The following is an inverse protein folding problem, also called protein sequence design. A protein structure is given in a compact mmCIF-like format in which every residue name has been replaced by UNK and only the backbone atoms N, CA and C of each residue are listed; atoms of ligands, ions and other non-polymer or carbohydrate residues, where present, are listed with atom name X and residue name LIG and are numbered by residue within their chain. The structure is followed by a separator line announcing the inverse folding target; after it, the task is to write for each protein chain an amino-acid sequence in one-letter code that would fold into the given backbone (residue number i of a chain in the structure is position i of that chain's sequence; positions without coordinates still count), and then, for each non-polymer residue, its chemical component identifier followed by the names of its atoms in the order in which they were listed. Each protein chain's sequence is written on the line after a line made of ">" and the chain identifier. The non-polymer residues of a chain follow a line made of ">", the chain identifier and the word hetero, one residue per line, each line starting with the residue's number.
data_IF_287444995175
#
_entry.id   IF_287444995175
#
_cell.length_a   1.000
_cell.length_b   1.000
_cell.length_c   1.000
_cell.angle_alpha   90.00
_cell.angle_beta   90.00
_cell.angle_gamma   90.00
#
_symmetry.space_group_name_H-M   'P 1'
#
loop_
_entity.id
_entity.type
_entity.pdbx_description
1 polymer ?
#
# COMPACT_ATOMS: atom_id res chain seq x y z
N UNK A 1 -27.61 -3.24 -10.40
CA UNK A 1 -26.82 -2.82 -9.47
C UNK A 1 -25.61 -4.00 -9.16
N UNK A 2 -24.55 -3.73 -9.80
CA UNK A 2 -22.83 -4.66 -10.15
C UNK A 2 -21.96 -4.28 -9.65
N UNK A 3 -21.98 -4.00 -8.73
CA UNK A 3 -20.63 -2.99 -8.18
C UNK A 3 -19.59 -3.61 -7.07
N UNK A 4 -20.13 -4.72 -6.66
CA UNK A 4 -19.54 -5.08 -5.06
C UNK A 4 -19.51 -6.39 -5.46
N UNK A 5 -18.52 -7.35 -6.36
CA UNK A 5 -18.35 -8.31 -6.21
C UNK A 5 -16.86 -8.69 -6.97
N UNK A 6 -16.28 -7.15 -6.47
CA UNK A 6 -14.67 -7.41 -7.24
C UNK A 6 -13.74 -6.98 -5.96
N UNK A 7 -12.67 -7.91 -5.57
CA UNK A 7 -11.57 -7.90 -4.94
C UNK A 7 -11.24 -6.55 -4.46
N UNK A 8 -10.73 -6.41 -3.33
CA UNK A 8 -9.83 -5.03 -3.26
C UNK A 8 -8.89 -4.58 -4.52
N UNK A 9 -8.57 -5.31 -4.90
CA UNK A 9 -7.19 -4.99 -6.21
C UNK A 9 -8.28 -4.52 -7.48
N UNK A 10 -9.91 -4.70 -7.57
CA UNK A 10 -10.76 -3.93 -8.52
C UNK A 10 -10.84 -2.45 -7.94
N UNK A 11 -10.60 -2.25 -6.98
CA UNK A 11 -11.78 -1.06 -6.12
C UNK A 11 -10.03 -0.22 -5.85
N UNK A 12 -8.91 -0.92 -6.19
CA UNK A 12 -7.52 -0.02 -6.35
C UNK A 12 -7.25 0.51 -7.78
N UNK A 13 -8.11 -0.01 -8.70
CA UNK A 13 -8.20 -0.03 -9.93
C UNK A 13 -8.98 1.32 -10.27
N UNK A 14 -10.18 1.58 -9.89
CA UNK A 14 -11.03 2.49 -9.91
C UNK A 14 -10.44 3.87 -8.80
N UNK A 15 -9.63 3.81 -8.67
CA UNK A 15 -8.94 5.21 -7.87
C UNK A 15 -8.02 5.61 -9.22
N UNK A 16 -7.68 4.92 -10.12
CA UNK A 16 -6.86 5.62 -10.82
C UNK A 16 -5.06 6.50 -10.31
N UNK A 17 -4.35 6.92 -10.97
CA UNK A 17 -3.43 7.37 -9.89
C UNK A 17 -3.69 8.30 -8.88
N UNK A 18 -4.88 8.94 -9.03
CA UNK A 18 -5.17 10.07 -8.04
C UNK A 18 -4.85 9.73 -6.48
N UNK A 19 -3.51 9.74 -5.63
CA UNK A 19 -3.89 9.51 -4.51
C UNK A 19 -2.80 11.22 -3.58
N UNK A 20 -4.16 11.94 -3.15
CA UNK A 20 -4.22 13.04 -2.96
C UNK A 20 -3.34 12.61 -1.45
N UNK A 21 -3.86 12.23 -0.55
CA UNK A 21 -3.43 12.32 1.04
C UNK A 21 -2.01 12.19 0.72
N UNK A 22 -1.64 10.69 0.11
CA UNK A 22 -0.38 10.11 0.24
C UNK A 22 0.56 11.12 -0.67
N UNK A 23 -0.01 11.45 -2.01
CA UNK A 23 1.13 12.73 -3.00
C UNK A 23 1.53 13.96 -1.80
N UNK A 24 0.59 14.64 -1.35
CA UNK A 24 0.20 16.01 -0.19
C UNK A 24 1.35 15.41 0.37
N UNK A 25 0.88 14.33 1.53
CA UNK A 25 1.99 13.70 2.64
C UNK A 25 3.29 13.98 2.47
N UNK A 26 3.91 12.99 1.40
CA UNK A 26 5.07 13.26 1.12
C UNK A 26 6.04 14.41 0.13
N UNK A 27 4.57 15.15 -0.47
CA UNK A 27 5.16 16.32 -1.03
C UNK A 27 5.85 17.24 0.03
N UNK A 28 4.91 17.48 1.15
CA UNK A 28 5.06 17.85 2.42
C UNK A 28 6.68 17.60 3.43
N UNK A 29 6.89 16.77 2.78
CA UNK A 29 7.86 16.04 3.67
C UNK A 29 9.05 16.29 2.38
N UNK A 30 9.25 17.18 1.66
CA UNK A 30 10.36 17.69 0.42
C UNK A 30 10.29 16.29 -0.22
N UNK A 31 9.13 15.47 -0.32
CA UNK A 31 9.63 13.84 -1.30
C UNK A 31 9.60 14.61 -3.00
N UNK A 32 10.86 14.42 -3.60
CA UNK A 32 10.30 14.48 -5.07
C UNK A 32 9.35 14.09 -5.75
N UNK A 33 8.61 13.99 -6.87
CA UNK A 33 7.59 14.18 -7.68
C UNK A 33 7.78 12.22 -8.16
N UNK A 34 9.27 11.54 -8.44
CA UNK A 34 9.94 10.59 -8.64
C UNK A 34 9.77 9.64 -7.25
N UNK A 35 9.78 9.94 -6.52
CA UNK A 35 10.01 9.62 -5.24
C UNK A 35 8.40 9.03 -4.64
N UNK A 36 7.32 9.91 -4.88
CA UNK A 36 6.57 9.50 -4.50
C UNK A 36 5.65 8.95 -5.61
N UNK A 37 6.00 8.62 -6.69
CA UNK A 37 5.34 7.93 -8.01
C UNK A 37 6.26 6.54 -7.41
N UNK A 38 7.56 6.40 -6.45
CA UNK A 38 7.46 5.07 -6.41
C UNK A 38 6.43 4.42 -4.97
N UNK A 39 6.25 5.26 -3.97
CA UNK A 39 5.64 4.60 -3.14
C UNK A 39 4.50 4.51 -3.00
N UNK A 40 3.70 5.25 -4.20
CA UNK A 40 2.04 4.89 -5.10
C UNK A 40 2.02 3.65 -5.23
N UNK A 41 3.07 3.54 -6.32
CA UNK A 41 3.10 2.04 -6.69
C UNK A 41 3.01 0.62 -5.12
N UNK A 42 2.02 0.19 -5.58
CA UNK A 42 1.48 -1.44 -4.63
C UNK A 42 3.46 -1.79 -4.44
N UNK A 43 3.76 -1.68 -3.06
CA UNK A 43 4.82 -2.35 -2.29
C UNK A 43 4.59 -4.17 -2.65
N UNK A 44 5.91 -4.57 -2.03
CA UNK A 44 6.14 -5.91 -1.69
C UNK A 44 6.57 -5.87 0.07
N UNK A 45 6.05 -6.83 0.60
CA UNK A 45 6.46 -7.02 1.58
C UNK A 45 6.86 -8.45 2.45
N UNK A 46 8.15 -8.56 3.16
CA UNK A 46 8.28 -9.97 3.54
C UNK A 46 7.96 -10.87 4.49
N UNK A 47 6.47 -11.37 5.33
CA UNK A 47 5.70 -10.42 6.23
C UNK A 47 6.25 -12.36 6.69
N UNK A 48 6.59 -13.40 6.34
CA UNK A 48 7.07 -14.54 6.90
C UNK A 48 8.56 -14.33 7.55
N UNK A 49 9.14 -13.63 6.61
CA UNK A 49 10.68 -13.58 7.11
C UNK A 49 11.09 -12.58 8.33
N UNK A 50 10.23 -11.86 8.43
CA UNK A 50 10.19 -10.75 10.05
C UNK A 50 9.46 -11.05 11.05
N UNK A 51 10.10 -12.53 11.53
CA UNK A 51 9.93 -13.52 12.45
C UNK A 51 9.70 -12.79 13.78
N UNK A 52 10.95 -12.03 13.73
CA UNK A 52 11.64 -11.25 15.25
C UNK A 52 12.14 -10.42 15.02
N UNK A 53 12.49 -9.43 16.28
CA UNK A 53 12.13 -7.81 15.90
C UNK A 53 14.15 -8.02 15.56
N UNK A 54 15.10 -8.58 15.63
CA UNK A 54 16.33 -8.65 15.34
C UNK A 54 16.17 -8.45 13.78
N UNK A 55 15.42 -9.01 12.90
CA UNK A 55 15.51 -8.95 11.50
C UNK A 55 15.12 -7.27 11.25
N UNK A 56 14.82 -6.73 11.84
CA UNK A 56 14.68 -5.40 11.67
C UNK A 56 15.50 -4.20 12.02
N UNK A 57 17.34 -4.99 12.31
CA UNK A 57 18.49 -4.22 12.22
C UNK A 57 18.93 -4.95 11.26
N UNK A 58 18.51 -5.79 10.07
CA UNK A 58 19.44 -6.72 9.35
C UNK A 58 19.56 -5.24 7.94
N UNK A 59 20.70 -4.88 7.58
CA UNK A 59 21.16 -3.82 6.60
C UNK A 59 21.19 -4.36 5.48
N UNK A 60 20.45 -5.47 4.71
CA UNK A 60 19.89 -6.00 3.50
C UNK A 60 18.55 -6.53 2.95
N UNK A 61 17.85 -6.25 2.28
CA UNK A 61 17.02 -7.16 1.67
C UNK A 61 17.26 -8.37 1.56
N UNK A 62 15.81 -9.11 2.35
CA UNK A 62 15.60 -10.25 2.01
C UNK A 62 15.67 -11.28 0.55
N UNK A 63 16.12 -12.01 0.28
CA UNK A 63 16.10 -12.56 -0.89
C UNK A 63 14.62 -12.84 -1.52
N UNK A 64 14.41 -12.70 -3.22
CA UNK A 64 13.08 -13.11 -3.59
C UNK A 64 12.30 -13.92 -3.22
N UNK A 65 12.85 -15.39 -3.11
CA UNK A 65 11.98 -16.31 -1.93
C UNK A 65 11.74 -16.06 -1.03
N UNK A 66 12.40 -15.06 -0.05
CA UNK A 66 11.45 -14.92 1.44
C UNK A 66 10.81 -14.03 1.28
N UNK A 67 10.58 -13.43 -0.05
CA UNK A 67 9.08 -12.43 0.10
C UNK A 67 7.69 -13.53 -0.28
N UNK A 68 7.93 -14.57 0.16
CA UNK A 68 6.74 -15.28 -0.16
C UNK A 68 5.69 -15.21 1.08
N UNK A 69 3.87 -15.25 0.37
CA UNK A 69 2.96 -14.98 0.88
C UNK A 69 2.51 -16.11 1.05
N UNK A 70 2.30 -16.72 2.43
CA UNK A 70 1.14 -17.60 2.43
C UNK A 70 0.07 -17.93 1.32
N UNK A 71 -0.53 -16.97 1.55
CA UNK A 71 -1.72 -16.74 0.19
C UNK A 71 -2.02 -16.60 -0.77
N UNK A 72 -0.74 -15.91 -1.31
CA UNK A 72 -0.26 -15.49 -3.23
C UNK A 72 0.62 -16.47 -3.49
N UNK A 73 1.58 -16.83 -3.24
CA UNK A 73 2.81 -17.62 -3.67
C UNK A 73 3.86 -16.89 -4.14
N UNK A 74 4.98 -16.94 -4.86
CA UNK A 74 5.94 -16.77 -4.94
C UNK A 74 5.79 -15.04 -5.84
N UNK A 75 6.21 -13.70 -5.16
CA UNK A 75 6.48 -12.56 -6.49
C UNK A 75 6.92 -12.62 -7.67
N UNK A 76 6.75 -11.73 -8.43
CA UNK A 76 7.49 -11.78 -10.13
C UNK A 76 8.72 -10.84 -9.26
N UNK A 77 10.06 -11.44 -10.32
CA UNK A 77 11.10 -10.42 -10.17
C UNK A 77 11.03 -9.10 -10.20
N UNK A 78 10.23 -8.58 -11.47
CA UNK A 78 9.70 -7.07 -10.97
C UNK A 78 9.19 -6.03 -9.99
N UNK A 79 8.18 -6.70 -9.49
CA UNK A 79 8.10 -6.85 -7.95
C UNK A 79 9.53 -6.78 -7.12
N UNK A 80 9.83 -7.04 -6.92
CA UNK A 80 11.41 -7.56 -6.31
C UNK A 80 12.31 -6.74 -6.26
N UNK A 81 12.44 -6.18 -8.32
CA UNK A 81 13.11 -5.16 -8.49
C UNK A 81 12.36 -3.85 -8.23
N UNK A 82 11.62 -3.80 -7.81
CA UNK A 82 10.79 -2.48 -7.18
C UNK A 82 11.32 -2.75 -6.36
N UNK A 83 11.04 -4.05 -5.17
CA UNK A 83 10.96 -3.28 -3.36
C UNK A 83 12.30 -2.90 -3.70
N UNK A 84 13.81 -3.36 -4.19
CA UNK A 84 15.13 -2.86 -4.74
C UNK A 84 15.16 -1.44 -4.70
N UNK A 85 14.54 -0.93 -5.46
CA UNK A 85 14.48 0.44 -6.42
C UNK A 85 13.93 1.42 -5.40
N UNK A 86 12.98 0.70 -4.33
CA UNK A 86 12.56 1.25 -3.47
C UNK A 86 13.43 1.72 -2.14
N UNK A 87 14.28 0.35 -1.59
CA UNK A 87 14.79 0.30 -0.79
C UNK A 87 16.07 1.57 -0.93
N UNK A 88 17.08 1.60 -2.28
CA UNK A 88 17.91 2.07 -2.56
C UNK A 88 17.61 3.79 -3.06
N UNK A 89 16.25 3.80 -3.64
CA UNK A 89 15.82 5.65 -3.65
C UNK A 89 15.39 5.93 -2.44
N UNK A 90 15.01 5.51 -1.02
CA UNK A 90 14.78 5.91 0.17
C UNK A 90 15.75 5.80 0.73
N UNK A 91 17.22 5.31 0.71
CA UNK A 91 17.89 4.93 1.66
C UNK A 91 17.88 4.34 2.72
N UNK A 92 17.29 3.07 2.72
CA UNK A 92 16.49 2.43 4.17
C UNK A 92 17.89 1.55 4.47
N UNK A 93 18.31 1.80 5.54
CA UNK A 93 19.57 1.43 6.17
C UNK A 93 19.67 0.04 7.09
N UNK A 94 18.60 -0.07 7.34
CA UNK A 94 17.89 -1.62 7.43
C UNK A 94 16.42 -2.02 7.50
N UNK A 95 16.08 -3.41 7.66
CA UNK A 95 14.57 -3.69 7.05
C UNK A 95 13.69 -2.79 7.95
N UNK A 96 14.35 -2.46 9.40
CA UNK A 96 12.86 -1.51 9.79
C UNK A 96 12.55 -0.25 9.66
N UNK A 97 13.65 0.43 8.85
CA UNK A 97 13.69 1.46 8.17
C UNK A 97 12.52 1.33 6.58
N UNK A 98 12.68 0.45 6.39
CA UNK A 98 12.09 -0.25 5.00
C UNK A 98 10.59 -0.39 5.61
N UNK A 99 10.16 -1.41 6.40
CA UNK A 99 9.55 -1.52 6.95
C UNK A 99 8.31 -0.28 7.43
N UNK A 100 9.21 0.55 8.29
CA UNK A 100 8.20 2.33 8.59
C UNK A 100 7.65 2.61 7.25
N UNK A 101 8.36 2.49 6.03
CA UNK A 101 8.38 3.25 5.18
C UNK A 101 7.28 2.46 4.68
N UNK A 102 6.94 1.10 4.48
CA UNK A 102 5.98 -0.17 3.85
C UNK A 102 4.91 0.30 4.55
N UNK A 103 4.54 0.37 6.24
CA UNK A 103 3.66 0.31 6.71
C UNK A 103 3.02 2.06 6.66
N UNK A 104 3.75 3.04 6.61
CA UNK A 104 3.06 4.10 6.58
C UNK A 104 2.46 4.77 5.16
N UNK A 105 3.44 3.89 4.10
CA UNK A 105 2.77 4.28 2.47
C UNK A 105 1.52 2.91 2.51
N UNK A 106 1.00 1.86 3.04
CA UNK A 106 0.22 1.61 3.03
C UNK A 106 -0.97 1.51 3.71
N UNK A 107 -0.80 2.62 4.92
CA UNK A 107 -1.78 3.32 5.90
C UNK A 107 -2.31 4.80 5.33
N UNK A 108 -1.40 5.27 4.60
CA UNK A 108 -1.77 6.42 3.73
C UNK A 108 -2.33 6.29 2.51
N UNK A 109 -2.38 4.87 1.60
CA UNK A 109 -2.98 4.40 0.45
C UNK A 109 -4.58 4.22 1.52
N UNK A 110 -4.59 3.37 2.13
CA UNK A 110 -5.86 3.28 2.69
C UNK A 110 -6.55 4.39 3.43
N UNK A 111 -5.50 5.17 3.79
CA UNK A 111 -6.39 6.74 3.89
C UNK A 111 -7.54 7.31 2.61
N UNK A 112 -6.27 7.37 1.42
CA UNK A 112 -6.82 7.74 0.18
C UNK A 112 -7.97 6.85 -0.34
N UNK A 113 -8.19 5.36 0.00
CA UNK A 113 -9.19 4.88 -0.36
C UNK A 113 -10.91 5.04 0.42
N UNK A 114 -10.39 5.00 1.58
CA UNK A 114 -11.72 5.62 2.31
C UNK A 114 -11.96 6.51 2.09
N UNK A 115 -11.08 7.94 1.51
CA UNK A 115 -11.89 9.37 1.41
C UNK A 115 -12.53 9.51 0.20
N UNK A 116 -11.91 8.29 -0.82
CA UNK A 116 -12.47 8.05 -1.97
C UNK A 116 -14.28 7.20 -1.60
N UNK A 117 -13.94 6.66 -0.81
CA UNK A 117 -15.46 5.69 -0.86
C UNK A 117 -16.41 6.38 0.12
N UNK A 118 -15.85 7.39 0.64
CA UNK A 118 -16.70 8.45 1.95
C UNK A 118 -16.91 9.59 0.52
N UNK A 119 -16.81 9.61 -0.34
CA UNK A 119 -16.92 10.82 -1.06
C UNK A 119 -18.00 10.73 -1.90
N UNK A 120 -17.97 9.09 -2.43
CA UNK A 120 -18.87 8.69 -3.62
C UNK A 120 -20.37 8.79 -3.15
N UNK A 121 -20.88 8.43 -2.06
CA UNK A 121 -22.53 8.24 -1.68
C UNK A 121 -22.97 9.70 -1.10
N UNK A 122 -21.74 10.90 -1.04
CA UNK A 122 -22.52 12.16 -0.74
C UNK A 122 -22.54 13.01 -2.26
N UNK A 123 -21.74 12.22 -3.18
CA UNK A 123 -22.08 13.07 -4.44
C UNK A 123 -23.75 12.31 -5.05
N UNK A 124 -24.07 11.11 -4.71
CA UNK A 124 -25.20 10.20 -5.30
C UNK A 124 -26.78 10.04 -4.63
N UNK A 125 -26.31 10.30 -3.23
CA UNK A 125 -27.40 10.18 -2.33
C UNK A 125 -27.73 11.10 -0.99
N UNK A 126 -26.53 11.34 -0.52
CA UNK A 126 -26.60 12.38 0.68
C UNK A 126 -26.47 11.30 1.57
N UNK A 127 -25.73 10.15 1.27
CA UNK A 127 -25.62 9.01 2.87
C UNK A 127 -24.70 8.71 2.91
N UNK A 128 -24.16 8.99 4.35
CA UNK A 128 -22.92 8.81 5.28
C UNK A 128 -22.62 7.04 5.00
N UNK A 129 -21.79 6.35 4.15
CA UNK A 129 -21.30 5.04 4.25
C UNK A 129 -20.57 4.58 5.58
N UNK A 130 -20.28 5.68 7.00
CA UNK A 130 -19.62 4.84 7.78
C UNK A 130 -21.30 4.35 8.79
N UNK A 131 -22.23 4.80 8.30
CA UNK A 131 -23.29 3.99 9.03
C UNK A 131 -23.90 2.42 8.61
N UNK A 132 -22.98 2.07 7.09
CA UNK A 132 -23.31 0.67 6.59
C UNK A 132 -22.12 -0.03 6.29
N UNK A 133 -21.24 -0.24 7.63
CA UNK A 133 -20.07 -0.61 7.65
C UNK A 133 -20.39 -2.10 7.49
N UNK A 134 -21.80 -2.64 8.23
CA UNK A 134 -21.94 -3.83 8.30
C UNK A 134 -22.70 -4.70 6.90
N UNK A 135 -23.24 -3.92 6.08
CA UNK A 135 -24.22 -4.09 4.94
C UNK A 135 -22.75 -4.15 3.73
N UNK A 136 -21.76 -4.06 3.58
CA UNK A 136 -20.35 -4.09 2.84
C UNK A 136 -19.98 -5.71 3.21
N UNK A 137 -20.02 -6.36 4.45
CA UNK A 137 -19.77 -7.56 4.25
C UNK A 137 -20.41 -9.18 4.08
N UNK A 138 -22.14 -8.74 3.68
CA UNK A 138 -22.80 -9.28 3.07
C UNK A 138 -23.31 -9.10 1.62
N UNK A 139 -22.72 -9.74 0.62
CA UNK A 139 -23.90 -9.51 -0.46
C UNK A 139 -22.37 -10.25 -1.40
#
# INVERSE_FOLDING_TARGET
>A
MQFMNTSLVNLTKNLGDNHPITSQYFKNQGYSNRKISLVCRKGVYPYEYIDSHDRFKETKLPLIHEFHRILSGKISQDDYHHAQKVWNTFGCKNLGKYHDLYLKTDVLSLADVWTKLRKMPMEYDGLDPSHYVSLLLYS
#
